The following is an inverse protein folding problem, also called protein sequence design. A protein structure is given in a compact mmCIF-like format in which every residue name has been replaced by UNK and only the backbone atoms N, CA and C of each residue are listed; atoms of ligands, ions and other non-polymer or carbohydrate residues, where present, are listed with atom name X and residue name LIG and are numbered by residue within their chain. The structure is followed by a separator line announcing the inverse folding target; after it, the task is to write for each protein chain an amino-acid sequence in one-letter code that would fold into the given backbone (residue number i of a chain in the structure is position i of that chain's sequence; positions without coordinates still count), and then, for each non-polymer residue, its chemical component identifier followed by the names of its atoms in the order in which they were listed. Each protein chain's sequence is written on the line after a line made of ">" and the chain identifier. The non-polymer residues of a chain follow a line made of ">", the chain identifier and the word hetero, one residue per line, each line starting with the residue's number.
data_IF_667299306842
#
_entry.id   IF_667299306842
#
_cell.length_a   1.000
_cell.length_b   1.000
_cell.length_c   1.000
_cell.angle_alpha   90.00
_cell.angle_beta   90.00
_cell.angle_gamma   90.00
#
_symmetry.space_group_name_H-M   'P 1'
#
loop_
_entity.id
_entity.type
_entity.pdbx_description
1 polymer ?
#
# COMPACT_ATOMS: atom_id res chain seq x y z
N UNK A 1 -33.98 33.72 -31.99
CA UNK A 1 -33.73 33.10 -30.51
C UNK A 1 -32.07 32.41 -30.29
N UNK A 2 -30.97 32.97 -31.23
CA UNK A 2 -29.76 32.24 -31.61
C UNK A 2 -28.65 32.81 -30.48
N UNK A 3 -29.53 33.68 -29.37
CA UNK A 3 -28.60 34.03 -27.96
C UNK A 3 -28.60 32.77 -26.89
N UNK A 4 -29.86 32.42 -26.91
CA UNK A 4 -29.74 31.12 -25.72
C UNK A 4 -29.09 29.81 -25.72
N UNK A 5 -28.85 29.79 -27.09
CA UNK A 5 -27.95 27.88 -26.90
C UNK A 5 -26.49 28.76 -26.92
N UNK A 6 -25.99 29.76 -27.29
CA UNK A 6 -24.45 30.26 -27.02
C UNK A 6 -24.23 30.17 -25.34
N UNK A 7 -24.62 30.43 -24.26
CA UNK A 7 -25.26 30.66 -22.99
C UNK A 7 -25.14 29.39 -22.16
N UNK A 8 -25.94 28.66 -22.68
CA UNK A 8 -25.95 26.61 -22.33
C UNK A 8 -24.51 26.40 -22.62
N UNK A 9 -23.87 26.72 -24.02
CA UNK A 9 -22.40 26.14 -23.91
C UNK A 9 -21.69 26.28 -22.65
N UNK A 10 -21.81 27.54 -22.04
CA UNK A 10 -20.51 27.97 -21.55
C UNK A 10 -20.40 27.17 -19.90
N UNK A 11 -21.67 26.58 -19.80
CA UNK A 11 -22.30 25.93 -18.27
C UNK A 11 -21.13 24.47 -18.64
N UNK A 12 -20.90 24.21 -19.36
CA UNK A 12 -19.60 22.98 -19.38
C UNK A 12 -18.42 23.30 -18.27
N UNK A 13 -18.91 24.15 -17.07
CA UNK A 13 -17.63 24.47 -16.48
C UNK A 13 -17.04 22.85 -15.76
N UNK A 14 -16.37 22.56 -16.58
CA UNK A 14 -15.00 22.14 -15.55
C UNK A 14 -15.55 21.40 -14.53
N UNK A 15 -16.02 19.87 -14.40
CA UNK A 15 -16.01 19.36 -13.46
C UNK A 15 -14.58 18.16 -13.04
N UNK A 16 -13.72 19.17 -12.93
CA UNK A 16 -12.56 18.58 -12.16
C UNK A 16 -12.74 17.43 -11.63
N UNK A 17 -12.90 16.36 -11.69
CA UNK A 17 -12.73 15.34 -10.52
C UNK A 17 -11.21 15.16 -9.88
N UNK A 18 -11.16 16.02 -9.15
CA UNK A 18 -9.90 15.82 -8.03
C UNK A 18 -9.79 14.11 -7.91
N UNK A 19 -9.83 13.23 -8.49
CA UNK A 19 -9.20 11.61 -8.12
C UNK A 19 -8.28 11.80 -6.92
N UNK A 20 -9.08 11.89 -6.20
CA UNK A 20 -8.24 11.75 -3.93
C UNK A 20 -7.90 10.30 -4.66
N UNK A 21 -6.73 10.19 -5.16
CA UNK A 21 -6.04 8.83 -5.28
C UNK A 21 -6.29 7.78 -3.41
N UNK A 22 -7.01 7.06 -3.34
CA UNK A 22 -7.43 6.56 -2.09
C UNK A 22 -6.41 5.81 -1.68
N UNK A 23 -5.74 5.97 -0.93
CA UNK A 23 -4.37 5.77 -0.20
C UNK A 23 -4.68 4.04 0.02
N UNK A 24 -4.53 2.93 -0.40
CA UNK A 24 -4.78 1.63 -0.92
C UNK A 24 -4.12 1.10 0.54
N UNK A 25 -4.63 0.67 1.34
CA UNK A 25 -3.95 -0.29 2.13
C UNK A 25 -4.57 -1.59 2.06
N UNK A 26 -3.13 -2.38 1.91
CA UNK A 26 -2.95 -3.63 1.50
C UNK A 26 -2.64 -4.76 2.57
N UNK A 27 -3.51 -6.12 3.17
CA UNK A 27 -3.88 -6.25 4.74
C UNK A 27 -2.96 -7.83 4.33
N UNK A 28 -2.09 -8.34 4.74
CA UNK A 28 -1.37 -9.54 5.07
C UNK A 28 -2.10 -9.91 6.22
N UNK A 29 -2.86 -11.19 6.79
CA UNK A 29 -3.52 -11.41 8.08
C UNK A 29 -2.68 -12.61 8.33
N UNK A 30 -2.59 -13.08 9.71
CA UNK A 30 -2.31 -13.78 10.83
C UNK A 30 -1.82 -15.11 9.89
N UNK A 31 -2.93 -15.49 9.63
CA UNK A 31 -2.99 -17.03 8.71
C UNK A 31 -2.07 -17.04 6.98
N UNK A 32 -2.56 -15.92 6.57
CA UNK A 32 -1.87 -15.90 5.59
C UNK A 32 -0.11 -15.99 5.36
N UNK A 33 0.27 -15.16 6.59
CA UNK A 33 1.84 -14.89 7.30
C UNK A 33 2.33 -16.58 8.24
N UNK A 34 1.26 -17.04 8.05
CA UNK A 34 1.44 -18.45 9.01
C UNK A 34 1.72 -19.29 8.34
N UNK A 35 1.49 -19.77 7.02
CA UNK A 35 2.16 -20.45 6.17
C UNK A 35 3.85 -20.12 5.70
N UNK A 36 4.66 -21.94 5.64
CA UNK A 36 5.29 -21.81 5.14
C UNK A 36 6.19 -20.94 4.40
N UNK A 37 7.25 -20.16 4.99
CA UNK A 37 7.77 -18.59 4.24
C UNK A 37 8.88 -19.27 3.24
N UNK A 38 8.35 -19.87 2.19
CA UNK A 38 9.39 -20.21 1.33
C UNK A 38 9.59 -18.55 0.77
N UNK A 39 10.48 -18.02 -0.09
CA UNK A 39 11.01 -16.99 -1.10
C UNK A 39 9.87 -17.35 -2.22
N UNK A 40 9.27 -18.10 -2.54
CA UNK A 40 8.26 -18.54 -3.86
C UNK A 40 7.04 -18.03 -3.38
N UNK A 41 6.36 -19.07 -1.91
CA UNK A 41 5.18 -18.24 -1.21
C UNK A 41 5.13 -16.98 -0.61
N UNK A 42 5.85 -16.49 -0.35
CA UNK A 42 6.48 -14.89 0.05
C UNK A 42 5.71 -14.41 -1.77
N UNK A 43 7.09 -14.51 -2.58
CA UNK A 43 6.44 -13.66 -3.61
C UNK A 43 5.11 -13.73 -4.42
N UNK A 44 4.20 -14.61 -3.97
CA UNK A 44 2.72 -15.57 -4.79
C UNK A 44 2.12 -14.89 -3.93
N UNK A 45 2.33 -14.09 -2.73
CA UNK A 45 1.35 -13.49 -2.09
C UNK A 45 0.75 -11.85 -2.38
N UNK A 46 -0.70 -11.93 -2.53
CA UNK A 46 -1.44 -10.84 -3.66
C UNK A 46 -0.69 -10.01 -2.89
N UNK A 47 -1.15 -9.75 -1.72
CA UNK A 47 -0.82 -8.11 -1.07
C UNK A 47 0.48 -7.59 -1.33
N UNK A 48 1.47 -8.74 -1.48
CA UNK A 48 3.11 -8.45 -1.45
C UNK A 48 3.29 -8.17 -3.05
N UNK A 49 2.35 -8.41 -4.00
CA UNK A 49 2.73 -7.77 -5.51
C UNK A 49 2.10 -6.47 -5.73
N UNK A 50 1.01 -6.27 -5.34
CA UNK A 50 0.25 -5.25 -4.83
C UNK A 50 1.17 -3.88 -4.49
N UNK A 51 2.06 -4.60 -3.41
CA UNK A 51 2.81 -3.48 -2.55
C UNK A 51 3.90 -2.75 -3.15
N UNK A 52 4.45 -4.08 -4.14
CA UNK A 52 5.65 -4.03 -5.24
C UNK A 52 5.45 -3.43 -6.46
N UNK A 53 4.33 -3.78 -6.68
CA UNK A 53 4.10 -3.09 -8.03
C UNK A 53 4.15 -1.36 -8.11
N UNK A 54 2.99 -1.52 -6.78
CA UNK A 54 3.03 1.04 -6.51
C UNK A 54 4.23 1.22 -5.94
N UNK A 55 5.41 0.48 -5.20
CA UNK A 55 6.12 0.95 -4.99
C UNK A 55 7.48 1.29 -6.40
N UNK A 56 7.42 0.40 -7.13
CA UNK A 56 7.91 0.83 -9.15
C UNK A 56 7.41 1.51 -9.45
N UNK A 57 6.07 1.82 -9.31
CA UNK A 57 5.48 3.41 -10.39
C UNK A 57 5.26 4.19 -9.88
N UNK A 58 5.65 4.44 -8.20
CA UNK A 58 6.00 5.92 -7.74
C UNK A 58 7.49 6.03 -7.17
N UNK A 59 7.72 7.00 -7.98
CA UNK A 59 9.57 6.64 -7.44
C UNK A 59 9.72 7.96 -6.54
N UNK A 60 10.18 7.41 -5.16
CA UNK A 60 10.97 8.13 -4.26
C UNK A 60 9.56 7.54 -3.01
N UNK A 61 8.44 6.92 -3.38
CA UNK A 61 7.07 6.80 -2.25
C UNK A 61 8.19 5.78 -1.44
N UNK A 62 7.24 6.07 0.11
CA UNK A 62 7.80 5.21 1.29
C UNK A 62 6.91 3.76 1.70
N UNK A 63 7.14 3.05 1.67
CA UNK A 63 6.40 1.71 2.22
C UNK A 63 6.20 2.24 3.72
N UNK A 64 4.77 1.99 4.46
CA UNK A 64 4.46 2.57 5.39
C UNK A 64 3.93 0.73 6.12
N UNK A 65 4.64 -0.07 6.98
CA UNK A 65 4.36 -1.07 7.30
C UNK A 65 3.65 -1.18 8.79
N UNK A 66 2.18 -1.45 9.01
CA UNK A 66 2.00 -1.58 10.58
C UNK A 66 1.49 -2.87 10.88
N UNK A 67 1.94 -3.11 11.84
CA UNK A 67 1.97 -4.85 12.44
C UNK A 67 1.38 -4.52 14.46
N UNK A 68 1.41 -6.02 14.16
CA UNK A 68 0.65 -6.04 15.25
C UNK A 68 1.50 -6.11 16.77
N UNK A 69 1.52 -5.47 17.82
CA UNK A 69 2.46 -5.60 18.94
C UNK A 69 2.66 -6.92 19.49
N UNK A 70 3.35 -6.85 20.53
CA UNK A 70 4.05 -7.85 21.11
C UNK A 70 4.87 -8.83 20.28
N UNK A 71 5.59 -9.66 21.06
CA UNK A 71 6.67 -10.50 20.46
C UNK A 71 6.23 -10.97 19.11
N UNK A 72 5.32 -11.85 18.79
CA UNK A 72 4.79 -12.52 17.84
C UNK A 72 4.58 -11.72 16.69
N UNK A 73 4.33 -10.30 16.97
CA UNK A 73 4.24 -9.10 16.09
C UNK A 73 5.02 -8.46 15.64
N UNK A 74 6.12 -8.54 16.23
CA UNK A 74 7.76 -8.07 16.52
C UNK A 74 8.26 -9.05 15.39
N UNK A 75 8.41 -10.48 15.48
CA UNK A 75 9.01 -11.50 14.93
C UNK A 75 8.38 -11.52 13.32
N UNK A 76 7.24 -11.32 13.06
CA UNK A 76 6.74 -11.24 12.02
C UNK A 76 7.17 -9.95 10.99
N UNK A 77 7.08 -8.71 11.66
CA UNK A 77 7.96 -7.40 11.14
C UNK A 77 9.34 -7.86 10.86
N UNK A 78 9.96 -7.93 11.52
CA UNK A 78 11.44 -8.49 11.18
C UNK A 78 11.42 -9.21 10.21
N UNK A 79 10.64 -10.25 10.48
CA UNK A 79 11.01 -11.05 9.07
C UNK A 79 10.31 -10.82 7.73
N UNK A 80 9.04 -9.84 7.69
CA UNK A 80 8.65 -9.10 6.42
C UNK A 80 9.49 -7.85 6.12
N UNK A 81 10.10 -7.58 6.87
CA UNK A 81 11.00 -6.43 6.39
C UNK A 81 12.52 -6.54 5.89
N UNK A 82 13.08 -8.31 6.63
CA UNK A 82 13.74 -9.00 5.71
C UNK A 82 13.21 -9.18 3.99
N UNK A 83 12.65 -9.97 3.80
CA UNK A 83 11.95 -10.97 2.61
C UNK A 83 11.51 -9.44 1.64
N UNK A 84 11.23 -7.85 1.93
CA UNK A 84 10.75 -6.71 1.36
C UNK A 84 12.19 -6.48 0.74
N UNK A 85 13.40 -6.26 1.93
CA UNK A 85 14.71 -6.18 1.34
C UNK A 85 15.29 -6.81 0.10
N UNK A 86 14.84 -8.23 0.59
CA UNK A 86 15.50 -9.91 -0.56
C UNK A 86 14.58 -9.50 -2.01
N UNK A 87 13.28 -8.78 -1.98
CA UNK A 87 12.87 -8.35 -2.90
C UNK A 87 13.23 -7.16 -3.54
N UNK A 88 13.94 -6.62 -3.06
CA UNK A 88 15.05 -5.16 -3.69
C UNK A 88 14.54 -3.99 -3.34
N UNK A 89 13.65 -3.98 -2.28
CA UNK A 89 13.20 -2.68 -1.90
C UNK A 89 14.03 -2.09 -0.66
N UNK A 90 14.60 -0.95 -1.15
CA UNK A 90 15.95 -0.39 -0.23
C UNK A 90 15.12 -0.11 1.20
N UNK A 91 15.70 -0.38 2.31
CA UNK A 91 15.35 -0.23 3.78
C UNK A 91 15.48 1.10 4.06
N UNK A 92 15.74 2.29 3.45
CA UNK A 92 15.31 3.71 4.05
C UNK A 92 13.81 3.93 3.33
N UNK A 93 13.10 2.59 2.64
CA UNK A 93 11.49 3.24 2.12
C UNK A 93 11.11 2.53 3.01
N UNK A 94 11.37 1.84 3.67
CA UNK A 94 10.35 0.76 4.52
C UNK A 94 10.40 1.68 6.21
N UNK A 95 9.48 1.94 6.59
CA UNK A 95 8.99 2.58 7.81
C UNK A 95 8.12 1.36 8.51
N UNK A 96 8.54 0.40 9.40
CA UNK A 96 8.20 -0.01 10.53
C UNK A 96 7.26 0.42 11.89
N UNK A 97 5.95 0.59 11.91
CA UNK A 97 4.96 0.79 12.73
C UNK A 97 4.69 0.11 14.21
N UNK A 98 4.88 0.27 14.93
CA UNK A 98 3.66 -0.95 15.49
C UNK A 98 2.20 -0.79 15.96
N UNK A 99 1.90 -1.68 15.81
CA UNK A 99 -0.29 -0.86 16.28
C UNK A 99 -0.85 -1.16 15.13
N UNK A 100 -1.01 -1.81 14.16
CA UNK A 100 -2.21 -2.16 13.48
C UNK A 100 -3.72 -2.12 14.30
N UNK A 101 -4.30 -1.81 13.10
CA UNK A 101 -5.44 -1.23 13.45
C UNK A 101 -6.39 -2.58 13.92
N UNK A 102 -6.20 -3.48 13.18
CA UNK A 102 -6.19 -5.26 13.52
C UNK A 102 -5.44 -6.28 14.52
N UNK A 103 -5.19 -6.59 15.55
CA UNK A 103 -4.59 -7.23 16.37
C UNK A 103 -4.08 -8.73 15.38
N UNK A 104 -4.29 -9.03 14.44
CA UNK A 104 -4.24 -9.91 13.59
C UNK A 104 -3.32 -10.15 12.15
N UNK A 105 -3.23 -8.55 11.71
CA UNK A 105 -2.58 -8.13 10.67
C UNK A 105 -2.06 -7.21 10.38
N UNK A 106 -1.13 -7.40 8.87
CA UNK A 106 -0.13 -6.50 8.63
C UNK A 106 -0.53 -5.55 7.46
N UNK A 107 -0.67 -4.40 7.94
CA UNK A 107 -1.08 -3.47 6.97
C UNK A 107 0.03 -2.45 6.54
N UNK A 108 -0.28 -2.31 4.87
CA UNK A 108 1.11 -2.50 4.25
C UNK A 108 0.69 -0.68 3.01
N UNK A 109 0.86 0.52 3.46
CA UNK A 109 0.37 1.38 2.71
C UNK A 109 1.30 2.20 2.01
N UNK A 110 1.41 2.27 0.47
CA UNK A 110 2.17 2.94 -0.04
C UNK A 110 2.19 4.10 -0.16
N UNK A 111 2.95 5.59 0.14
CA UNK A 111 2.51 6.73 0.69
C UNK A 111 3.35 7.36 -0.42
N UNK A 112 2.89 8.52 -0.96
CA UNK A 112 3.97 9.35 -1.74
C UNK A 112 5.14 10.38 -1.24
N UNK A 113 6.18 10.84 -1.15
CA UNK A 113 6.81 11.92 -0.65
C UNK A 113 5.83 13.27 -0.17
#
# INVERSE_FOLDING_TARGET
>A
MLGAVMKVLFVMLIVTVAASAAESVHILTAEQWAVPRSGQAIVEMPALQDVMAEMRESDGSRLIVRYPGGDEGTLWARELHAWLVALGLGSQRIEMQPGSRQADTIEMQVVPQ
#
